data_IF_353739668602
#
_entry.id   IF_353739668602
#
_cell.length_a   1.000
_cell.length_b   1.000
_cell.length_c   1.000
_cell.angle_alpha   90.00
_cell.angle_beta   90.00
_cell.angle_gamma   90.00
#
_symmetry.space_group_name_H-M   'P 1'
#
loop_
_entity.id
_entity.type
_entity.pdbx_description
1 polymer ?
#
# COMPACT_ATOMS: atom_id res chain seq x y z
N UNK A 1 31.05 2.23 9.24
CA UNK A 1 30.57 2.90 8.81
C UNK A 1 29.16 3.77 9.09
N UNK A 2 29.18 4.42 10.19
CA UNK A 2 27.81 4.94 10.93
C UNK A 2 27.91 6.60 11.25
N UNK A 3 28.50 7.28 10.74
CA UNK A 3 29.12 8.84 10.47
C UNK A 3 28.47 9.39 9.33
N UNK A 4 28.14 9.34 8.09
CA UNK A 4 27.55 9.61 7.07
C UNK A 4 26.00 9.17 6.64
N UNK A 5 25.64 9.08 6.97
CA UNK A 5 23.90 9.71 6.86
C UNK A 5 23.94 10.75 7.09
N UNK A 6 24.00 11.33 5.95
CA UNK A 6 24.26 12.98 5.96
C UNK A 6 23.10 13.57 6.70
N UNK A 7 23.43 14.69 7.70
CA UNK A 7 22.14 15.11 8.32
C UNK A 7 21.88 16.16 7.10
N UNK A 8 20.66 15.29 6.29
CA UNK A 8 20.09 15.87 5.33
C UNK A 8 18.81 16.49 6.21
N UNK A 9 19.00 18.50 5.82
CA UNK A 9 17.70 19.11 6.59
C UNK A 9 16.22 18.15 6.86
N UNK A 10 15.59 18.77 8.18
CA UNK A 10 14.74 17.85 8.45
C UNK A 10 13.55 18.30 7.41
N UNK A 11 13.44 19.47 6.83
CA UNK A 11 12.67 20.15 5.32
C UNK A 11 12.33 19.69 4.39
N UNK A 12 13.80 18.98 4.69
CA UNK A 12 13.69 18.19 3.44
C UNK A 12 12.64 17.04 3.15
N UNK A 13 12.06 16.68 4.36
CA UNK A 13 11.11 15.34 4.29
C UNK A 13 9.98 15.67 5.23
N UNK A 14 9.88 17.29 5.67
CA UNK A 14 9.21 17.23 6.57
C UNK A 14 7.50 16.79 6.33
N UNK A 15 7.25 17.23 4.69
CA UNK A 15 5.93 17.72 3.75
C UNK A 15 5.71 16.37 3.51
N UNK A 16 6.44 15.34 3.22
CA UNK A 16 6.17 13.91 2.63
C UNK A 16 5.83 13.23 4.00
N UNK A 17 6.71 13.40 5.14
CA UNK A 17 5.89 12.67 6.13
C UNK A 17 4.74 13.05 6.49
N UNK A 18 4.72 14.39 6.89
CA UNK A 18 3.33 14.97 7.27
C UNK A 18 2.10 13.61 6.31
N UNK A 19 2.29 14.21 5.22
CA UNK A 19 1.16 13.59 3.90
C UNK A 19 1.34 12.18 4.39
N UNK A 20 2.18 11.30 4.37
CA UNK A 20 2.09 9.66 4.90
C UNK A 20 1.47 9.52 6.09
N UNK A 21 1.77 10.56 7.50
CA UNK A 21 0.85 10.47 8.62
C UNK A 21 -0.41 10.61 8.78
N UNK A 22 -0.84 12.08 7.49
CA UNK A 22 -2.17 12.10 7.73
C UNK A 22 -2.81 11.00 7.16
N UNK A 23 -2.33 10.47 5.57
CA UNK A 23 -3.09 9.03 4.84
C UNK A 23 -3.13 7.62 5.74
N UNK A 24 -2.27 7.98 6.72
CA UNK A 24 -2.06 6.73 7.45
C UNK A 24 -3.52 7.01 9.00
N UNK A 25 -3.51 7.87 9.53
CA UNK A 25 -4.08 8.34 10.63
C UNK A 25 -5.89 8.21 9.71
N UNK A 26 -6.20 8.48 8.37
CA UNK A 26 -7.58 8.66 7.83
C UNK A 26 -7.53 7.11 7.34
N UNK A 27 -6.96 6.51 6.78
CA UNK A 27 -7.22 4.78 6.67
C UNK A 27 -7.47 4.60 7.54
N UNK A 28 -6.96 4.36 9.13
CA UNK A 28 -6.91 4.26 9.93
C UNK A 28 -8.48 3.80 10.63
N UNK A 29 -8.77 4.96 10.68
CA UNK A 29 -10.00 5.65 11.18
C UNK A 29 -10.96 4.99 9.97
N UNK A 30 -10.98 4.75 8.89
CA UNK A 30 -11.71 4.19 7.84
C UNK A 30 -11.76 2.43 8.32
N UNK A 31 -10.55 2.06 8.69
CA UNK A 31 -10.40 0.91 8.97
C UNK A 31 -11.16 0.83 10.49
N UNK A 32 -11.16 1.25 10.98
CA UNK A 32 -11.90 0.94 12.73
C UNK A 32 -13.42 1.55 12.15
N UNK A 33 -13.75 2.55 12.24
CA UNK A 33 -14.99 2.99 11.62
C UNK A 33 -15.94 1.54 11.19
N UNK A 34 -15.34 1.16 10.06
CA UNK A 34 -15.59 0.32 9.22
C UNK A 34 -15.88 -1.25 9.68
N UNK A 35 -15.12 -1.85 10.90
CA UNK A 35 -14.49 -2.76 11.23
C UNK A 35 -13.84 -4.08 10.63
N UNK A 36 -13.00 -3.27 9.52
CA UNK A 36 -11.99 -3.90 8.47
C UNK A 36 -11.65 -4.77 8.78
N UNK A 37 -11.17 -6.56 8.23
CA UNK A 37 -10.60 -7.28 8.70
C UNK A 37 -9.59 -7.59 7.55
N UNK A 38 -8.13 -7.44 8.03
CA UNK A 38 -7.37 -8.72 6.72
C UNK A 38 -8.54 -9.96 6.22
N UNK A 39 -8.74 -10.10 4.93
CA UNK A 39 -9.29 -11.10 4.20
C UNK A 39 -8.11 -11.73 4.28
N UNK A 40 -8.24 -13.34 4.69
CA UNK A 40 -7.11 -13.93 4.27
C UNK A 40 -6.69 -14.84 2.73
N UNK A 41 -8.13 -14.87 2.22
CA UNK A 41 -8.07 -15.00 0.05
C UNK A 41 -7.01 -13.15 -0.24
N UNK A 42 -7.13 -12.37 0.00
CA UNK A 42 -6.42 -11.30 -0.35
C UNK A 42 -5.29 -11.37 0.31
N UNK A 43 -4.85 -11.26 1.67
CA UNK A 43 -3.25 -11.83 1.94
C UNK A 43 -2.74 -12.94 1.34
N UNK A 44 -3.69 -14.09 1.34
CA UNK A 44 -2.66 -15.17 0.16
C UNK A 44 -2.31 -14.59 -1.32
N UNK A 45 -3.47 -14.16 -1.93
CA UNK A 45 -2.84 -13.09 -3.39
C UNK A 45 -2.21 -12.24 -3.39
N UNK A 46 -1.83 -11.45 -2.42
CA UNK A 46 -0.70 -10.41 -2.12
C UNK A 46 0.57 -11.33 -2.26
N UNK A 47 0.68 -12.49 -1.62
CA UNK A 47 1.78 -13.01 -1.10
C UNK A 47 2.71 -13.70 -2.30
N UNK A 48 1.50 -14.68 -2.67
CA UNK A 48 1.49 -15.34 -4.72
C UNK A 48 2.00 -14.26 -5.58
N UNK A 49 1.40 -13.13 -5.61
CA UNK A 49 1.82 -12.30 -6.39
C UNK A 49 3.61 -11.72 -6.14
N UNK A 50 3.80 -11.30 -4.91
CA UNK A 50 5.16 -11.24 -5.08
C UNK A 50 5.76 -12.41 -4.78
N UNK A 51 5.29 -13.41 -4.86
CA UNK A 51 6.41 -14.95 -4.75
C UNK A 51 6.35 -15.40 -6.14
N UNK A 52 5.06 -14.78 -7.38
CA UNK A 52 5.59 -14.83 -8.82
C UNK A 52 6.63 -14.52 -9.38
N UNK A 53 6.94 -13.56 -8.75
CA UNK A 53 8.25 -13.25 -9.36
C UNK A 53 10.15 -13.69 -9.18
N UNK A 54 9.73 -14.76 -8.49
CA UNK A 54 10.66 -15.94 -7.99
C UNK A 54 10.70 -17.23 -9.01
N UNK A 55 11.88 -17.71 -9.18
CA UNK A 55 11.97 -19.09 -9.66
C UNK A 55 11.38 -20.52 -8.58
N UNK A 56 11.18 -20.33 -7.56
CA UNK A 56 10.58 -21.29 -6.39
C UNK A 56 9.61 -20.45 -5.54
N UNK A 57 8.33 -20.08 -6.22
CA UNK A 57 7.32 -19.15 -5.43
C UNK A 57 7.09 -19.88 -3.84
N UNK A 58 7.26 -21.01 -3.70
CA UNK A 58 6.69 -21.84 -3.05
C UNK A 58 7.72 -21.39 -1.65
N UNK A 59 8.85 -21.61 -1.67
CA UNK A 59 9.80 -21.41 -0.54
C UNK A 59 8.96 -19.97 0.10
N UNK A 60 8.98 -18.82 -0.95
CA UNK A 60 8.55 -17.39 -0.97
C UNK A 60 7.76 -17.76 -0.17
N UNK A 61 6.52 -18.15 -0.47
CA UNK A 61 4.96 -18.12 0.47
C UNK A 61 5.59 -18.87 2.11
N UNK A 62 6.42 -19.79 1.95
CA UNK A 62 6.54 -20.45 3.50
C UNK A 62 8.08 -19.58 4.25
N UNK A 63 8.35 -18.94 3.80
CA UNK A 63 9.47 -17.51 3.73
C UNK A 63 8.24 -16.58 4.49
N UNK A 64 6.97 -16.26 4.49
CA UNK A 64 6.00 -15.34 4.76
C UNK A 64 5.81 -15.74 5.96
N UNK A 65 5.13 -17.41 5.68
CA UNK A 65 4.32 -18.07 6.89
C UNK A 65 4.78 -17.94 8.05
N UNK A 66 5.96 -18.31 7.97
CA UNK A 66 7.34 -18.41 9.41
C UNK A 66 7.25 -17.35 9.52
N UNK A 67 7.58 -16.00 8.94
CA UNK A 67 7.65 -14.80 9.71
C UNK A 67 6.52 -14.16 10.06
N UNK A 68 6.10 -13.67 11.46
CA UNK A 68 4.91 -13.21 11.86
C UNK A 68 4.76 -11.67 11.62
N UNK A 69 5.98 -11.54 11.66
CA UNK A 69 6.40 -9.69 11.04
C UNK A 69 5.60 -8.92 9.72
N UNK A 70 6.25 -10.03 8.78
CA UNK A 70 6.01 -10.18 7.30
C UNK A 70 4.65 -9.76 7.15
N UNK A 71 4.15 -11.61 8.13
CA UNK A 71 2.53 -12.08 7.48
C UNK A 71 1.66 -10.44 8.09
N UNK A 72 1.95 -9.46 9.26
CA UNK A 72 1.41 -8.39 9.76
C UNK A 72 1.54 -7.39 8.38
N UNK A 73 2.65 -7.54 8.14
CA UNK A 73 2.75 -6.50 6.83
C UNK A 73 1.88 -6.46 5.85
N UNK A 74 2.04 -7.84 5.53
CA UNK A 74 0.67 -8.12 3.72
C UNK A 74 -0.45 -7.51 4.68
N UNK A 75 -0.85 -8.41 6.15
CA UNK A 75 -2.55 -8.24 6.55
C UNK A 75 -2.73 -6.98 6.45
N UNK A 76 -1.54 -6.12 6.93
CA UNK A 76 -1.79 -3.92 6.91
C UNK A 76 -1.94 -3.65 5.52
N UNK A 77 -1.39 -4.15 4.27
CA UNK A 77 -1.30 -3.69 2.74
C UNK A 77 -2.79 -4.37 2.72
N UNK A 78 -3.08 -5.31 2.78
CA UNK A 78 -4.60 -5.87 2.22
C UNK A 78 -5.44 -4.83 3.21
N UNK A 79 -5.96 -4.53 4.45
CA UNK A 79 -6.69 -3.76 5.07
C UNK A 79 -6.43 -2.42 4.46
N UNK A 80 -5.23 -1.91 4.14
CA UNK A 80 -5.60 -0.37 3.34
C UNK A 80 -5.84 -0.55 2.04
N UNK A 81 -5.92 -1.81 1.09
CA UNK A 81 -6.64 -1.75 -0.41
C UNK A 81 -8.02 -1.86 0.11
N UNK A 82 -8.56 -3.06 1.07
CA UNK A 82 -10.00 -2.92 1.41
C UNK A 82 -10.80 -1.49 2.04
N UNK A 83 -9.81 -0.94 2.25
CA UNK A 83 -10.64 0.59 3.12
C UNK A 83 -10.74 1.62 1.74
N UNK A 84 -9.81 1.66 1.09
CA UNK A 84 -9.48 2.28 -0.43
C UNK A 84 -10.43 1.67 -1.55
N UNK A 85 -11.12 0.73 -1.12
CA UNK A 85 -12.34 -0.12 -1.96
C UNK A 85 -13.89 0.56 -1.45
N UNK A 86 -13.26 0.96 0.33
CA UNK A 86 -14.69 0.78 1.07
C UNK A 86 -14.89 2.35 0.94
N UNK A 87 -14.06 3.58 0.74
CA UNK A 87 -14.05 4.60 -0.01
C UNK A 87 -14.68 4.71 -0.89
N UNK A 88 -14.05 4.11 -2.11
CA UNK A 88 -15.01 4.21 -3.77
C UNK A 88 -16.12 3.26 -3.72
N UNK A 89 -16.51 2.46 -2.96
CA UNK A 89 -17.88 2.24 -2.85
C UNK A 89 -18.83 3.46 -2.32
N UNK A 90 -18.50 4.31 -1.92
CA UNK A 90 -18.86 5.34 -1.44
C UNK A 90 -18.98 7.08 -2.05
N UNK A 91 -18.14 7.24 -2.75
CA UNK A 91 -17.25 7.82 -3.35
C UNK A 91 -18.32 8.27 -4.56
N UNK A 92 -18.23 9.61 -5.33
CA UNK A 92 -18.90 9.88 -5.98
C UNK A 92 -17.65 8.88 -7.76
N UNK A 93 -17.66 8.28 -7.69
CA UNK A 93 -16.83 7.70 -9.21
C UNK A 93 -17.55 8.26 -10.39
N UNK A 94 -17.14 9.10 -11.48
CA UNK A 94 -17.25 9.63 -12.67
C UNK A 94 -16.00 8.91 -13.68
N UNK A 95 -16.72 7.86 -14.44
CA UNK A 95 -15.62 7.68 -15.55
C UNK A 95 -15.54 8.87 -17.06
N UNK A 96 -14.21 8.88 -17.12
CA UNK A 96 -13.63 9.44 -18.15
C UNK A 96 -13.14 8.93 -19.52
N UNK A 97 -13.46 8.81 -20.69
CA UNK A 97 -13.10 8.77 -21.62
C UNK A 97 -11.43 9.07 -22.28
N UNK A 98 -10.44 8.75 -21.94
CA UNK A 98 -9.12 9.17 -22.38
C UNK A 98 -8.59 8.72 -23.50
N UNK A 99 -7.57 9.03 -24.17
CA UNK A 99 -6.35 8.21 -24.92
C UNK A 99 -4.99 8.10 -24.41
N UNK A 100 -4.38 7.04 -24.57
CA UNK A 100 -3.17 7.01 -24.31
C UNK A 100 -1.99 7.56 -23.97
N UNK A 101 -2.30 8.77 -24.78
CA UNK A 101 -1.04 10.00 -24.70
C UNK A 101 -1.56 10.86 -23.97
N UNK A 102 -2.98 11.07 -23.63
CA UNK A 102 -3.67 11.85 -22.94
C UNK A 102 -3.08 11.84 -21.02
N UNK A 103 -3.63 10.02 -20.72
CA UNK A 103 -3.08 9.51 -19.53
C UNK A 103 -1.60 9.28 -19.22
N UNK A 104 -0.85 9.25 -20.30
CA UNK A 104 0.79 9.42 -20.11
C UNK A 104 1.47 10.92 -20.07
N UNK A 105 1.05 11.54 -20.07
CA UNK A 105 1.15 13.33 -20.03
C UNK A 105 0.43 13.81 -18.76
N UNK A 106 -0.57 13.02 -18.25
CA UNK A 106 -1.23 13.88 -16.83
C UNK A 106 -0.32 13.27 -15.64
N UNK A 107 -0.12 11.77 -15.86
CA UNK A 107 0.96 10.96 -14.86
C UNK A 107 2.44 11.64 -14.76
N UNK A 108 2.70 12.51 -15.59
CA UNK A 108 4.34 13.25 -15.70
C UNK A 108 3.70 14.72 -15.02
N UNK A 109 2.95 15.15 -14.71
CA UNK A 109 2.17 16.24 -13.96
C UNK A 109 1.78 16.31 -12.46
N UNK A 110 1.64 15.02 -11.92
CA UNK A 110 1.56 15.18 -10.41
C UNK A 110 2.74 14.36 -9.70
#
# INVERSE_FOLDING_TARGET
MKKQALQLPRELFEEQAKRRVIVGLLLGEVINSNELKAEDERVKALIDEMASAYEDPSEVVEFYNKNEQLMNNIRNLALEEQAVEKILATAKVTEKETNFTELMNEVQMG
#
